data_IF_403462466997
#
_entry.id   IF_403462466997
#
_cell.length_a   1.000
_cell.length_b   1.000
_cell.length_c   1.000
_cell.angle_alpha   90.00
_cell.angle_beta   90.00
_cell.angle_gamma   90.00
#
_symmetry.space_group_name_H-M   'P 1'
#
loop_
_entity.id
_entity.type
_entity.pdbx_description
1 polymer ?
#
# COMPACT_ATOMS: atom_id res chain seq x y z
N UNK A 1 1.36 -21.11 -48.14
CA UNK A 1 1.99 -20.85 -46.50
C UNK A 1 0.15 -19.98 -46.01
N UNK A 2 -0.41 -20.91 -45.14
CA UNK A 2 -1.14 -20.21 -44.30
C UNK A 2 -0.72 -19.57 -43.54
N UNK A 3 -0.59 -18.11 -42.90
CA UNK A 3 -0.63 -17.38 -42.19
C UNK A 3 -2.07 -18.00 -41.59
N UNK A 4 -1.87 -18.38 -40.56
CA UNK A 4 -2.78 -18.70 -39.61
C UNK A 4 -3.97 -17.32 -39.22
N UNK A 5 -4.82 -17.50 -39.75
CA UNK A 5 -5.83 -16.66 -39.13
C UNK A 5 -6.59 -16.16 -38.10
N UNK A 6 -6.00 -17.25 -36.95
CA UNK A 6 -6.62 -17.68 -35.81
C UNK A 6 -6.22 -15.97 -34.51
N UNK A 7 -6.86 -15.48 -34.31
CA UNK A 7 -6.78 -14.09 -33.58
C UNK A 7 -6.13 -14.92 -31.92
N UNK A 8 -6.17 -15.71 -31.34
CA UNK A 8 -5.68 -16.24 -30.74
C UNK A 8 -4.36 -16.33 -30.58
N UNK A 9 -4.42 -17.13 -31.79
CA UNK A 9 -2.44 -17.44 -32.62
C UNK A 9 -2.11 -15.94 -32.52
N UNK A 10 -2.46 -15.48 -32.75
CA UNK A 10 -1.91 -13.82 -33.12
C UNK A 10 -1.59 -12.83 -31.81
N UNK A 11 -2.46 -13.34 -30.85
CA UNK A 11 -2.34 -12.54 -29.60
C UNK A 11 -0.95 -13.59 -28.41
N UNK A 12 -1.43 -14.44 -29.16
CA UNK A 12 -0.08 -15.47 -28.06
C UNK A 12 1.53 -14.88 -28.55
N UNK A 13 1.48 -15.12 -29.84
CA UNK A 13 2.58 -14.38 -30.55
C UNK A 13 3.22 -12.73 -30.14
N UNK A 14 2.07 -12.22 -30.53
CA UNK A 14 2.08 -10.60 -29.86
C UNK A 14 2.44 -10.74 -28.16
N UNK A 15 2.20 -11.53 -27.56
CA UNK A 15 2.30 -11.36 -26.12
C UNK A 15 4.02 -12.14 -25.61
N UNK A 16 4.04 -13.46 -26.56
CA UNK A 16 5.80 -13.57 -26.64
C UNK A 16 6.45 -12.99 -26.96
N UNK A 17 6.59 -12.08 -27.89
CA UNK A 17 7.40 -11.21 -27.93
C UNK A 17 7.36 -9.50 -27.43
N UNK A 18 6.55 -9.63 -26.97
CA UNK A 18 6.43 -8.61 -25.90
C UNK A 18 7.19 -8.79 -24.63
N UNK A 19 6.78 -10.08 -24.14
CA UNK A 19 7.23 -10.50 -22.82
C UNK A 19 8.96 -10.65 -23.09
N UNK A 20 8.87 -11.26 -24.15
CA UNK A 20 11.08 -10.94 -24.50
C UNK A 20 11.63 -9.65 -24.65
N UNK A 21 10.46 -8.68 -24.96
CA UNK A 21 11.43 -7.14 -25.45
C UNK A 21 11.13 -6.66 -23.70
N UNK A 22 10.00 -6.45 -22.94
CA UNK A 22 9.73 -6.18 -21.81
C UNK A 22 11.02 -6.19 -20.69
N UNK A 23 11.01 -7.93 -20.65
CA UNK A 23 12.23 -8.22 -19.62
C UNK A 23 13.85 -7.55 -20.01
N UNK A 24 14.21 -7.31 -21.40
CA UNK A 24 15.52 -6.93 -21.56
C UNK A 24 15.52 -5.37 -21.40
N UNK A 25 14.40 -4.49 -22.01
CA UNK A 25 15.02 -3.28 -21.40
C UNK A 25 14.38 -2.55 -20.17
N UNK A 26 15.69 -1.35 -19.81
CA UNK A 26 15.20 -0.69 -19.07
C UNK A 26 14.09 -0.12 -18.81
N UNK A 27 13.59 -0.44 -17.29
CA UNK A 27 12.24 0.38 -16.40
C UNK A 27 12.72 1.81 -16.95
N UNK A 28 11.50 2.59 -17.10
CA UNK A 28 11.64 4.03 -17.05
C UNK A 28 11.28 4.54 -15.68
N UNK A 29 11.74 5.32 -14.98
CA UNK A 29 10.60 6.13 -13.91
C UNK A 29 9.56 6.08 -13.35
N UNK A 30 8.70 6.62 -14.44
CA UNK A 30 6.85 6.31 -14.79
C UNK A 30 6.34 4.89 -14.57
N UNK A 31 7.23 3.88 -15.08
CA UNK A 31 6.59 2.56 -15.21
C UNK A 31 6.97 2.10 -13.78
N UNK A 32 8.14 2.58 -12.91
CA UNK A 32 8.03 2.47 -11.65
C UNK A 32 7.20 2.92 -10.95
N UNK A 33 6.80 4.38 -10.78
CA UNK A 33 5.87 4.61 -10.35
C UNK A 33 4.52 3.97 -10.53
N UNK A 34 3.95 3.70 -11.96
CA UNK A 34 2.94 3.00 -12.37
C UNK A 34 2.92 1.35 -11.18
N UNK A 35 4.11 0.59 -11.42
CA UNK A 35 4.01 -0.35 -10.85
C UNK A 35 3.86 0.02 -8.97
N UNK A 36 4.36 0.92 -7.83
CA UNK A 36 4.42 1.51 -7.07
C UNK A 36 2.83 1.62 -6.51
N UNK A 37 2.05 2.38 -7.26
CA UNK A 37 0.78 3.11 -7.36
C UNK A 37 -0.13 1.24 -7.28
N UNK A 38 0.07 1.04 -8.03
CA UNK A 38 -0.76 -0.88 -8.16
C UNK A 38 -0.47 -1.64 -6.88
N UNK A 39 0.93 -1.78 -6.86
CA UNK A 39 1.75 -2.61 -5.24
C UNK A 39 2.34 -1.56 -4.79
N UNK A 40 1.50 -1.15 -3.62
CA UNK A 40 1.84 -0.25 -2.59
C UNK A 40 2.86 -0.73 -1.52
N UNK A 41 3.75 -0.40 -1.39
CA UNK A 41 4.57 -0.92 0.01
C UNK A 41 5.12 -0.48 0.96
N UNK A 42 5.56 -0.47 2.31
CA UNK A 42 6.17 0.52 2.99
C UNK A 42 7.14 -0.79 4.27
N UNK A 43 8.62 -0.37 4.18
CA UNK A 43 9.45 -0.71 5.25
C UNK A 43 10.17 0.25 5.87
N UNK A 44 9.99 -0.38 7.15
CA UNK A 44 10.51 0.65 8.28
C UNK A 44 11.21 0.12 9.14
N UNK A 45 12.24 0.52 10.54
CA UNK A 45 13.39 0.18 11.10
C UNK A 45 13.19 0.41 12.61
N UNK A 46 13.46 -0.60 13.62
CA UNK A 46 13.74 0.64 14.48
C UNK A 46 14.88 0.64 14.65
N UNK A 47 15.21 2.73 14.64
CA UNK A 47 16.31 3.59 15.06
C UNK A 47 17.29 3.12 15.44
N UNK A 48 16.85 2.60 17.20
CA UNK A 48 18.00 2.69 17.96
C UNK A 48 18.76 1.07 17.80
N UNK A 49 17.61 0.18 16.63
CA UNK A 49 18.23 -1.18 17.04
C UNK A 49 18.20 -1.57 15.40
N UNK A 50 18.45 -1.22 14.42
CA UNK A 50 18.33 -1.41 12.97
C UNK A 50 18.55 -3.24 12.30
N UNK A 51 18.87 -3.72 13.56
CA UNK A 51 19.47 -5.34 13.02
C UNK A 51 18.65 -6.35 13.00
N UNK A 52 18.09 -7.08 11.90
CA UNK A 52 17.27 -8.31 11.61
C UNK A 52 18.08 -9.72 12.35
N UNK A 53 17.17 -10.41 13.19
CA UNK A 53 17.93 -11.47 13.24
C UNK A 53 17.45 -12.72 12.62
N UNK A 54 17.74 -12.48 11.87
CA UNK A 54 18.04 -13.72 10.06
C UNK A 54 17.57 -15.18 10.76
N UNK A 55 17.46 -16.14 12.24
CA UNK A 55 17.34 -17.08 12.23
C UNK A 55 15.60 -16.75 12.85
N UNK A 56 14.86 -15.67 12.97
CA UNK A 56 13.35 -15.55 13.43
C UNK A 56 12.90 -15.22 11.79
N UNK A 57 11.50 -16.53 11.97
CA UNK A 57 10.13 -15.83 10.85
C UNK A 57 9.67 -14.94 11.39
N UNK A 58 9.21 -13.64 10.19
CA UNK A 58 8.31 -12.68 10.52
C UNK A 58 6.83 -13.35 11.61
N UNK A 59 6.57 -12.42 12.09
CA UNK A 59 5.05 -12.48 12.50
C UNK A 59 4.46 -11.98 11.58
N UNK A 60 3.66 -12.43 11.14
CA UNK A 60 2.75 -12.15 9.51
C UNK A 60 1.45 -11.80 10.29
N UNK A 61 1.06 -10.38 10.51
CA UNK A 61 -0.51 -10.20 10.57
C UNK A 61 -1.12 -9.95 9.25
N UNK A 62 -2.71 -9.63 9.09
CA UNK A 62 -3.21 -9.44 8.12
C UNK A 62 -4.42 -8.21 8.91
N UNK A 63 -4.45 -7.49 8.11
CA UNK A 63 -5.31 -6.35 8.12
C UNK A 63 -6.79 -6.54 7.59
N UNK A 64 -7.51 -5.65 8.04
CA UNK A 64 -8.93 -5.91 7.77
C UNK A 64 -9.07 -5.77 6.47
N UNK A 65 -8.53 -4.70 6.06
CA UNK A 65 -8.38 -4.69 4.56
C UNK A 65 -7.61 -5.42 3.78
N UNK A 66 -7.22 -6.53 4.20
CA UNK A 66 -6.00 -7.54 3.34
C UNK A 66 -4.78 -7.37 3.59
N UNK A 67 -4.36 -6.46 3.81
CA UNK A 67 -2.79 -6.34 3.88
C UNK A 67 -1.96 -7.18 4.56
N UNK A 68 -0.73 -7.44 4.10
CA UNK A 68 0.05 -7.83 5.18
C UNK A 68 1.20 -7.15 5.57
N UNK A 69 1.44 -7.25 6.62
CA UNK A 69 2.21 -6.94 7.72
C UNK A 69 3.07 -7.68 8.03
N UNK A 70 4.53 -7.84 8.02
CA UNK A 70 5.58 -8.85 8.35
C UNK A 70 6.16 -8.24 9.52
N UNK A 71 6.42 -8.70 10.47
CA UNK A 71 7.07 -7.83 12.04
C UNK A 71 8.03 -8.59 12.20
N UNK A 72 9.63 -8.61 11.74
CA UNK A 72 10.65 -9.07 12.11
C UNK A 72 11.23 -8.70 13.51
N UNK A 73 10.24 -8.43 14.28
CA UNK A 73 10.74 -7.73 15.57
C UNK A 73 11.22 -6.12 15.86
N UNK A 74 12.60 -6.31 15.15
CA UNK A 74 13.01 -4.64 14.55
C UNK A 74 13.09 -4.28 13.26
N UNK A 75 12.39 -4.39 12.36
CA UNK A 75 11.98 -3.89 11.45
C UNK A 75 10.36 -4.50 10.91
N UNK A 76 9.82 -3.94 10.40
CA UNK A 76 8.18 -4.00 9.80
C UNK A 76 8.04 -3.60 8.41
N UNK A 77 7.99 -4.90 7.71
CA UNK A 77 7.20 -4.89 5.96
C UNK A 77 6.05 -4.36 5.88
N UNK A 78 5.21 -4.16 5.28
CA UNK A 78 3.47 -3.95 4.47
C UNK A 78 3.40 -3.71 3.61
N UNK A 79 2.86 -4.97 2.97
CA UNK A 79 2.59 -4.63 1.01
C UNK A 79 0.61 -4.87 1.22
N UNK A 80 0.15 -5.17 0.02
CA UNK A 80 -0.76 -5.76 -0.26
C UNK A 80 -0.86 -6.96 -0.63
N UNK A 81 -2.21 -7.86 -0.37
CA UNK A 81 -1.98 -9.03 -0.70
C UNK A 81 -0.99 -9.58 -1.84
N UNK A 82 -1.41 -9.06 -2.88
CA UNK A 82 -0.99 -9.01 -4.22
C UNK A 82 -0.07 -9.34 -4.51
N UNK A 83 1.14 -8.57 -3.64
CA UNK A 83 2.37 -8.52 -4.02
C UNK A 83 3.31 -10.01 -3.36
N UNK A 84 2.65 -10.59 -2.71
CA UNK A 84 3.03 -12.05 -2.01
C UNK A 84 2.41 -13.15 -2.43
N UNK A 85 2.28 -13.38 -3.25
CA UNK A 85 1.63 -14.47 -4.18
C UNK A 85 2.61 -15.86 -4.48
N UNK A 86 3.94 -14.91 -4.18
CA UNK A 86 4.94 -16.55 -3.88
C UNK A 86 5.11 -17.32 -2.76
N UNK A 87 4.33 -17.42 -2.51
CA UNK A 87 4.43 -19.16 -1.62
C UNK A 87 5.23 -18.77 -0.35
N UNK A 88 5.16 -18.68 0.94
CA UNK A 88 5.07 -19.35 1.99
C UNK A 88 4.83 -20.52 2.55
N UNK A 89 4.98 -21.14 1.70
CA UNK A 89 4.82 -22.90 2.60
C UNK A 89 3.35 -23.39 3.02
N UNK A 90 1.97 -22.57 2.58
CA UNK A 90 1.14 -22.94 2.71
C UNK A 90 0.15 -22.62 1.41
N UNK A 91 -0.03 -23.17 0.50
CA UNK A 91 -1.47 -23.57 -0.28
C UNK A 91 -2.53 -22.89 0.53
N UNK A 92 -3.06 -21.83 0.50
CA UNK A 92 -4.30 -21.43 0.87
C UNK A 92 -4.79 -22.16 -0.16
N UNK A 93 -5.33 -23.13 0.45
CA UNK A 93 -6.34 -23.43 -0.47
C UNK A 93 -7.36 -22.32 -1.29
N UNK A 94 -7.29 -22.28 -2.39
CA UNK A 94 -8.36 -22.09 -3.32
C UNK A 94 -9.38 -22.76 -2.50
N UNK A 95 -10.53 -22.45 -1.80
CA UNK A 95 -11.76 -22.71 -1.58
C UNK A 95 -11.96 -21.36 -2.32
N UNK A 96 -12.99 -21.52 -3.43
CA UNK A 96 -13.22 -21.09 -4.08
C UNK A 96 -15.00 -21.39 -2.90
N UNK A 97 -15.44 -19.83 -2.83
CA UNK A 97 -16.26 -19.43 -2.07
C UNK A 97 -16.50 -17.95 -1.59
N UNK A 98 -16.89 -16.49 -2.57
CA UNK A 98 -17.52 -15.39 -2.77
C UNK A 98 -16.45 -14.39 -2.10
N UNK A 99 -16.22 -13.82 -3.32
CA UNK A 99 -15.70 -12.70 -3.63
C UNK A 99 -15.69 -11.48 -2.64
N UNK A 100 -15.88 -11.04 -1.56
CA UNK A 100 -17.00 -10.33 -0.69
C UNK A 100 -15.80 -9.73 0.30
N UNK A 101 -14.73 -10.14 0.82
CA UNK A 101 -14.04 -10.11 1.98
C UNK A 101 -12.60 -8.81 1.27
N UNK A 102 -12.96 -8.40 0.05
CA UNK A 102 -11.77 -7.56 -0.66
C UNK A 102 -12.09 -5.98 -0.26
N UNK A 103 -10.68 -5.41 0.77
CA UNK A 103 -10.99 -4.18 1.84
C UNK A 103 -11.91 -3.21 1.42
N UNK A 104 -12.66 -2.55 2.26
CA UNK A 104 -13.78 -1.71 2.44
C UNK A 104 -12.66 -0.28 1.93
N UNK A 105 -12.86 0.31 0.88
CA UNK A 105 -12.33 2.03 0.78
C UNK A 105 -11.38 1.85 -0.61
N UNK A 106 -11.17 2.78 -1.30
CA UNK A 106 -9.90 3.35 -2.16
C UNK A 106 -8.56 2.74 -1.63
N UNK A 107 -7.54 2.25 -2.78
CA UNK A 107 -6.22 1.83 -3.07
C UNK A 107 -5.45 3.05 -1.76
N UNK A 108 -6.36 4.26 -2.36
CA UNK A 108 -5.60 5.62 -1.14
C UNK A 108 -5.72 5.26 0.44
N UNK A 109 -7.24 5.00 0.43
CA UNK A 109 -7.64 4.86 1.55
C UNK A 109 -6.98 3.53 2.56
N UNK A 110 -6.54 2.52 1.63
CA UNK A 110 -6.65 1.14 2.38
C UNK A 110 -4.62 1.32 2.73
N UNK A 111 -3.83 1.99 2.03
CA UNK A 111 -2.68 2.21 2.06
C UNK A 111 -2.38 3.42 3.71
N UNK A 112 -3.08 4.02 3.15
CA UNK A 112 -3.40 4.96 4.58
C UNK A 112 -3.72 4.67 5.89
N UNK A 113 -4.60 3.52 6.20
CA UNK A 113 -5.04 2.61 7.19
C UNK A 113 -3.75 1.90 7.49
N UNK A 114 -2.89 1.00 6.66
CA UNK A 114 -2.18 0.35 6.80
C UNK A 114 -1.07 1.44 7.41
N UNK A 115 -0.41 2.13 6.74
CA UNK A 115 0.39 3.27 7.22
C UNK A 115 0.34 3.60 8.44
N UNK A 116 -0.44 4.31 8.99
CA UNK A 116 -1.01 4.29 10.58
C UNK A 116 -1.12 3.04 11.32
N UNK A 117 -1.67 1.68 10.81
CA UNK A 117 -1.65 0.23 11.87
C UNK A 117 0.13 0.01 11.96
N UNK A 118 0.73 0.33 11.24
CA UNK A 118 1.78 0.28 11.03
C UNK A 118 2.75 1.19 11.76
N UNK A 119 2.50 2.22 12.26
CA UNK A 119 2.90 3.07 13.23
C UNK A 119 2.13 2.69 14.46
N UNK A 120 1.25 2.69 14.68
CA UNK A 120 0.24 2.02 16.21
C UNK A 120 1.44 0.41 16.77
N UNK A 121 1.70 -0.55 15.65
CA UNK A 121 2.45 -1.34 15.84
C UNK A 121 4.14 -0.96 16.92
N UNK A 122 4.74 0.18 15.92
CA UNK A 122 5.49 0.54 16.25
C UNK A 122 5.29 1.27 17.94
N UNK A 123 4.63 1.84 18.25
CA UNK A 123 3.59 2.96 19.19
C UNK A 123 4.18 1.43 20.13
N UNK A 124 3.10 0.07 20.03
CA UNK A 124 3.08 -0.57 21.10
C UNK A 124 4.48 -1.76 21.42
N UNK A 125 5.22 -1.87 20.21
CA UNK A 125 6.98 -1.88 20.44
C UNK A 125 7.52 -1.25 21.61
N UNK A 126 7.37 0.12 21.55
CA UNK A 126 8.02 1.73 22.25
C UNK A 126 8.82 1.93 21.43
N UNK A 127 9.27 1.60 20.59
CA UNK A 127 10.32 2.52 19.49
C UNK A 127 10.29 3.93 19.92
N UNK A 128 11.24 4.34 19.97
CA UNK A 128 11.33 5.77 20.48
C UNK A 128 11.47 6.71 18.88
N UNK A 129 12.31 6.01 17.92
CA UNK A 129 12.66 6.43 16.37
C UNK A 129 12.76 5.61 15.80
N UNK A 130 12.24 5.61 14.32
CA UNK A 130 11.92 4.80 13.14
C UNK A 130 12.72 5.79 12.23
N UNK A 131 13.70 4.47 11.16
CA UNK A 131 13.82 5.11 10.42
C UNK A 131 12.82 4.63 9.07
N UNK A 132 12.49 5.63 8.05
CA UNK A 132 11.65 5.21 7.04
C UNK A 132 12.35 4.82 5.77
N UNK A 133 12.75 3.51 5.52
CA UNK A 133 13.88 3.02 4.17
C UNK A 133 13.54 3.51 2.78
N UNK A 134 12.41 2.93 2.59
CA UNK A 134 11.31 2.63 1.15
C UNK A 134 10.34 1.83 1.11
N UNK A 135 9.39 2.54 -0.03
CA UNK A 135 7.92 2.00 -0.16
C UNK A 135 7.78 2.82 -1.08
N UNK A 136 6.27 2.48 -1.23
CA UNK A 136 5.50 3.68 -2.27
C UNK A 136 5.74 5.27 -1.86
N UNK A 137 5.58 6.18 -1.93
CA UNK A 137 5.84 7.67 -1.24
C UNK A 137 5.37 7.96 -0.73
N UNK A 138 3.60 8.18 -1.56
CA UNK A 138 2.50 8.05 -0.83
C UNK A 138 2.04 7.69 1.11
N UNK A 139 2.63 6.27 0.61
CA UNK A 139 2.34 5.52 1.72
C UNK A 139 3.77 5.57 2.98
N UNK A 140 5.21 5.95 2.63
CA UNK A 140 5.70 6.70 2.89
C UNK A 140 5.63 7.91 3.84
N UNK A 141 4.79 8.70 3.27
CA UNK A 141 4.38 10.05 3.64
C UNK A 141 3.11 10.02 4.70
N UNK A 142 2.27 9.21 4.48
CA UNK A 142 1.41 8.77 6.07
C UNK A 142 1.84 7.92 6.81
N UNK A 143 2.72 7.14 6.67
CA UNK A 143 4.06 6.90 7.86
C UNK A 143 4.20 7.91 8.45
N UNK A 144 5.02 8.90 8.08
CA UNK A 144 5.42 10.06 8.27
C UNK A 144 4.15 10.71 9.01
N UNK A 145 3.44 11.40 9.05
CA UNK A 145 2.42 12.00 9.36
C UNK A 145 2.06 10.60 10.46
N UNK A 146 1.59 10.05 10.26
CA UNK A 146 1.35 8.82 11.79
C UNK A 146 2.48 8.90 12.90
N UNK A 147 4.02 8.78 12.94
CA UNK A 147 4.79 8.86 13.64
C UNK A 147 4.93 10.55 14.12
N UNK A 148 5.06 11.49 13.54
CA UNK A 148 4.72 12.66 14.18
C UNK A 148 3.65 13.07 14.97
N UNK A 149 2.12 12.66 14.47
CA UNK A 149 0.97 12.59 15.40
C UNK A 149 1.19 11.92 16.70
N UNK A 150 1.71 10.91 16.90
CA UNK A 150 2.43 10.10 17.87
C UNK A 150 3.88 10.57 18.56
N UNK A 151 4.46 11.38 17.84
CA UNK A 151 5.62 12.31 18.89
C UNK A 151 6.88 10.80 19.10
N UNK A 152 7.03 10.08 17.54
CA UNK A 152 7.78 9.27 17.39
C UNK A 152 8.38 9.78 16.43
N UNK A 153 9.95 9.77 17.21
CA UNK A 153 10.78 10.79 15.88
C UNK A 153 10.91 9.64 14.90
N UNK A 154 11.23 10.09 13.29
CA UNK A 154 11.35 9.88 11.93
C UNK A 154 12.82 10.48 11.41
N UNK A 155 13.57 9.20 10.50
CA UNK A 155 14.69 9.49 10.38
C UNK A 155 14.39 9.32 8.63
N UNK A 156 15.21 9.59 7.89
CA UNK A 156 15.51 9.06 6.61
C UNK A 156 14.47 9.01 5.38
N UNK A 157 12.82 10.30 5.83
CA UNK A 157 12.27 10.69 5.11
C UNK A 157 12.15 12.16 5.47
N UNK A 158 12.23 13.40 4.35
CA UNK A 158 12.55 14.35 4.17
C UNK A 158 11.40 14.67 3.67
N UNK A 159 9.85 15.60 4.36
CA UNK A 159 9.49 16.07 4.54
C UNK A 159 9.44 17.45 2.95
N UNK A 160 8.34 17.35 1.80
CA UNK A 160 8.19 18.49 1.45
C UNK A 160 7.25 19.27 2.06
N UNK A 161 6.83 20.62 1.27
CA UNK A 161 6.07 21.44 1.59
C UNK A 161 4.71 20.55 0.71
N UNK A 162 4.25 19.93 0.05
CA UNK A 162 3.68 19.63 -0.26
C UNK A 162 3.15 18.47 0.63
N UNK A 163 4.08 17.55 1.40
CA UNK A 163 3.57 16.75 2.76
C UNK A 163 3.14 17.61 3.53
N UNK A 164 3.66 18.82 4.35
CA UNK A 164 3.25 19.24 5.45
C UNK A 164 1.81 19.81 5.34
N UNK A 165 1.11 19.91 4.02
CA UNK A 165 -0.14 20.70 3.37
C UNK A 165 -0.70 19.38 3.43
N UNK A 166 -0.56 17.94 3.08
CA UNK A 166 -1.35 16.49 3.32
C UNK A 166 -1.20 16.41 4.77
N UNK A 167 -0.01 16.67 5.61
CA UNK A 167 -0.42 16.77 6.79
C UNK A 167 -1.42 17.41 7.38
N UNK A 168 -1.51 18.62 7.64
CA UNK A 168 -2.26 19.68 7.62
C UNK A 168 -3.97 19.12 7.43
N UNK A 169 -4.45 18.64 6.58
CA UNK A 169 -5.34 17.97 5.91
C UNK A 169 -6.09 16.78 6.64
N UNK A 170 -4.73 15.66 6.98
CA UNK A 170 -5.30 14.66 7.77
C UNK A 170 -5.44 14.96 9.06
N UNK A 171 -4.80 16.22 9.80
CA UNK A 171 -4.93 16.40 11.03
C UNK A 171 -6.12 16.81 11.32
N UNK A 172 -6.48 17.99 10.74
CA UNK A 172 -7.90 18.03 10.87
C UNK A 172 -9.01 17.10 10.49
N UNK A 173 -8.81 16.17 9.57
CA UNK A 173 -10.02 15.23 9.70
C UNK A 173 -9.95 14.27 10.48
N UNK A 174 -8.88 13.69 11.41
CA UNK A 174 -8.75 12.93 12.32
C UNK A 174 -9.19 13.75 13.93
N UNK A 175 -9.14 15.37 13.54
CA UNK A 175 -9.48 16.03 14.63
C UNK A 175 -11.12 16.71 14.72
N UNK A 176 -11.79 15.88 13.29
CA UNK A 176 -13.39 16.22 13.40
C UNK A 176 -13.82 17.44 12.54
N UNK A 177 -12.46 18.37 12.46
CA UNK A 177 -12.25 19.53 11.68
C UNK A 177 -12.52 19.72 10.67
N UNK A 178 -12.62 18.74 9.67
CA UNK A 178 -12.66 18.53 8.13
C UNK A 178 -13.74 17.61 7.93
N UNK A 179 -14.99 17.64 8.41
CA UNK A 179 -15.80 17.02 7.61
C UNK A 179 -16.32 17.19 6.17
N UNK A 180 -16.80 16.20 5.10
CA UNK A 180 -16.67 16.55 4.09
C UNK A 180 -18.07 17.62 4.06
N UNK A 181 -17.92 18.92 3.40
CA UNK A 181 -19.22 19.32 2.49
C UNK A 181 -20.40 18.34 2.60
N UNK A 182 -21.50 18.98 3.59
CA UNK A 182 -22.67 17.78 3.28
C UNK A 182 -22.71 17.67 1.62
N UNK A 183 -22.83 16.62 1.18
CA UNK A 183 -22.79 15.89 0.08
C UNK A 183 -24.59 16.68 -0.68
N UNK A 184 -24.56 17.64 -1.25
CA UNK A 184 -25.65 18.41 -1.38
C UNK A 184 -26.85 17.46 -1.46
N UNK A 185 -27.59 17.10 -0.80
CA UNK A 185 -28.59 16.23 -0.79
C UNK A 185 -29.44 16.68 -1.70
N UNK A 186 -28.90 15.85 -3.37
CA UNK A 186 -29.78 15.97 -4.56
C UNK A 186 -31.45 16.29 -3.83
N UNK A 187 -32.32 17.35 -3.17
CA UNK A 187 -33.40 16.70 -2.73
C UNK A 187 -33.90 15.93 -3.53
N UNK A 188 -34.69 14.88 -3.42
CA UNK A 188 -35.64 14.12 -4.24
C UNK A 188 -37.19 15.06 -4.83
N UNK A 189 -36.77 16.27 -5.28
CA UNK A 189 -37.89 17.42 -5.28
C UNK A 189 -38.14 18.14 -6.34
N UNK A 190 -37.25 17.40 -7.54
CA UNK A 190 -37.59 17.62 -8.92
C UNK A 190 -37.77 16.65 -9.73
N UNK A 191 -37.78 15.42 -9.08
CA UNK A 191 -38.66 14.48 -9.86
C UNK A 191 -40.05 14.66 -10.07
N UNK A 192 -41.05 15.97 -10.31
CA UNK A 192 -42.08 16.12 -10.77
C UNK A 192 -42.05 15.91 -12.29
N UNK A 193 -42.56 15.06 -13.06
CA UNK A 193 -42.74 15.55 -14.47
C UNK A 193 -44.50 15.91 -14.22
N UNK A 194 -44.39 17.03 -15.03
CA UNK A 194 -45.57 17.42 -16.24
C UNK A 194 -44.76 18.22 -16.96
#
# INVERSE_FOLDING_TARGET
MTETDDPKEQISKITEQAFSTIFDRRLTRSEIVYLLSRYPFLEICDHANPYLDESKMPKVIITDNGWHVFDYGNAIFASGSEFMCYEYGKKSKAEDEDEESGGHGTVVQQYTDVAFFVIDLVQKKRWQSIDILTGYYPMLRMAWIAADMKKIETHHFEPSIEDYVVYNWVDKIKKGKLYPPERPILSKQNIRRR
#
